data_IF_957388418231
#
_entry.id   IF_957388418231
#
_cell.length_a   1.000
_cell.length_b   1.000
_cell.length_c   1.000
_cell.angle_alpha   90.00
_cell.angle_beta   90.00
_cell.angle_gamma   90.00
#
_symmetry.space_group_name_H-M   'P 1'
#
loop_
_entity.id
_entity.type
_entity.pdbx_description
1 polymer ?
#
# COMPACT_ATOMS: atom_id res chain seq x y z
N UNK A 1 6.14 -16.15 50.13
CA UNK A 1 5.02 -15.80 49.04
C UNK A 1 5.68 -16.97 48.14
N UNK A 2 5.60 -18.45 47.53
CA UNK A 2 5.98 -18.85 45.96
C UNK A 2 5.80 -17.89 45.47
N UNK A 3 6.71 -17.72 44.36
CA UNK A 3 6.85 -17.11 43.03
C UNK A 3 5.45 -17.88 42.22
N UNK A 4 5.03 -16.66 41.23
CA UNK A 4 3.47 -17.07 41.01
C UNK A 4 3.46 -17.23 39.60
N UNK A 5 4.89 -16.93 39.35
CA UNK A 5 4.87 -17.04 37.51
C UNK A 5 4.70 -18.43 36.98
N UNK A 6 5.03 -19.31 37.48
CA UNK A 6 4.83 -20.99 36.76
C UNK A 6 3.31 -21.28 36.63
N UNK A 7 2.67 -20.77 37.60
CA UNK A 7 1.29 -20.86 37.54
C UNK A 7 0.59 -20.41 36.42
N UNK A 8 1.12 -19.05 36.44
CA UNK A 8 0.41 -17.82 35.66
C UNK A 8 0.92 -18.04 34.17
N UNK A 9 2.57 -19.08 33.94
CA UNK A 9 2.65 -18.99 32.84
C UNK A 9 1.85 -20.09 31.88
N UNK A 10 1.68 -21.27 32.61
CA UNK A 10 0.69 -22.67 32.35
C UNK A 10 -1.01 -22.17 31.99
N UNK A 11 -1.48 -21.13 32.85
CA UNK A 11 -2.83 -20.89 32.31
C UNK A 11 -2.49 -19.84 31.00
N UNK A 12 -1.41 -19.36 31.22
CA UNK A 12 -2.00 -18.48 29.49
C UNK A 12 -1.40 -19.44 28.58
N UNK A 13 -0.44 -19.88 28.73
CA UNK A 13 -0.24 -21.17 27.84
C UNK A 13 -1.67 -22.24 27.34
N UNK A 14 -2.02 -22.58 28.11
CA UNK A 14 -2.91 -23.38 27.82
C UNK A 14 -4.49 -22.80 27.54
N UNK A 15 -4.71 -21.63 27.95
CA UNK A 15 -5.70 -20.22 27.49
C UNK A 15 -5.36 -20.19 25.78
N UNK A 16 -4.19 -19.73 25.45
CA UNK A 16 -3.50 -19.45 24.46
C UNK A 16 -3.92 -20.55 23.22
N UNK A 17 -3.74 -22.13 23.55
CA UNK A 17 -3.68 -23.21 22.39
C UNK A 17 -5.03 -23.16 22.39
N UNK A 18 -5.88 -23.40 23.98
CA UNK A 18 -7.53 -23.63 23.70
C UNK A 18 -8.47 -22.76 22.72
N UNK A 19 -7.83 -21.40 22.68
CA UNK A 19 -8.57 -20.45 21.29
C UNK A 19 -7.14 -20.10 20.30
N UNK A 20 -6.35 -21.37 19.82
CA UNK A 20 -5.48 -21.01 19.11
C UNK A 20 -5.30 -19.30 19.02
N UNK A 21 -4.28 -18.77 19.52
CA UNK A 21 -3.81 -17.13 19.51
C UNK A 21 -2.71 -17.46 20.14
N UNK A 22 -1.58 -16.86 19.25
CA UNK A 22 -0.22 -17.10 19.35
C UNK A 22 -0.44 -16.04 21.30
N UNK A 23 0.27 -16.20 22.37
CA UNK A 23 0.66 -15.62 23.80
C UNK A 23 1.27 -14.47 23.75
N UNK A 24 1.72 -13.98 22.44
CA UNK A 24 2.14 -12.56 22.19
C UNK A 24 1.24 -11.79 21.91
N UNK A 25 0.40 -12.06 20.99
CA UNK A 25 -0.93 -11.33 20.66
C UNK A 25 -1.70 -10.97 21.63
N UNK A 26 -2.02 -12.37 22.36
CA UNK A 26 -2.93 -11.95 23.37
C UNK A 26 -2.77 -11.27 24.61
N UNK A 27 -1.41 -11.10 25.04
CA UNK A 27 -0.73 -10.78 26.15
C UNK A 27 0.26 -8.91 25.83
N UNK A 28 -0.21 -8.80 24.60
CA UNK A 28 1.20 -7.91 24.21
C UNK A 28 2.53 -8.39 24.46
N UNK A 29 3.23 -8.09 23.40
CA UNK A 29 4.88 -8.34 23.66
C UNK A 29 5.53 -7.32 25.01
N UNK A 30 5.99 -7.79 26.22
CA UNK A 30 6.18 -7.60 27.33
C UNK A 30 7.75 -6.44 27.00
N UNK A 31 8.08 -6.17 26.30
CA UNK A 31 9.58 -5.90 26.08
C UNK A 31 9.02 -4.61 25.12
N UNK A 32 7.56 -4.13 25.12
CA UNK A 32 7.05 -2.91 24.49
C UNK A 32 7.08 -2.80 22.74
N UNK A 33 8.06 -4.05 21.96
CA UNK A 33 7.83 -4.22 20.95
C UNK A 33 6.36 -4.67 20.27
N UNK A 34 6.31 -5.23 18.81
CA UNK A 34 5.17 -5.45 18.08
C UNK A 34 5.23 -6.67 18.46
N UNK A 35 4.05 -7.73 19.03
CA UNK A 35 3.82 -8.92 18.45
C UNK A 35 4.98 -9.58 17.27
N UNK A 36 6.03 -10.25 17.00
CA UNK A 36 6.42 -11.06 15.93
C UNK A 36 5.70 -10.69 14.64
N UNK A 37 6.81 -10.17 13.75
CA UNK A 37 5.86 -10.09 12.26
C UNK A 37 5.10 -11.43 11.56
N UNK A 38 5.80 -12.60 11.91
CA UNK A 38 5.40 -13.86 11.91
C UNK A 38 3.63 -14.35 12.54
N UNK A 39 3.75 -13.82 14.10
CA UNK A 39 2.85 -14.42 14.96
C UNK A 39 1.94 -13.50 14.35
N UNK A 40 1.91 -12.23 13.94
CA UNK A 40 0.64 -11.32 13.39
C UNK A 40 0.55 -11.72 12.41
N UNK A 41 1.35 -12.40 11.17
CA UNK A 41 0.88 -12.66 9.99
C UNK A 41 -0.06 -13.85 10.05
N UNK A 42 0.54 -15.00 10.79
CA UNK A 42 -0.42 -16.12 11.30
C UNK A 42 -1.87 -16.21 11.64
N UNK A 43 -1.85 -15.26 12.56
CA UNK A 43 -2.88 -14.91 13.43
C UNK A 43 -4.13 -14.09 12.66
N UNK A 44 -3.55 -13.02 11.55
CA UNK A 44 -3.87 -12.56 10.36
C UNK A 44 -4.99 -13.38 9.66
N UNK A 45 -3.93 -14.35 9.01
CA UNK A 45 -4.04 -14.98 7.80
C UNK A 45 -5.57 -15.68 7.78
N UNK A 46 -5.37 -15.99 9.69
CA UNK A 46 -6.66 -17.24 10.20
C UNK A 46 -7.87 -16.36 10.60
N UNK A 47 -7.75 -15.08 10.83
CA UNK A 47 -8.86 -13.92 10.57
C UNK A 47 -9.42 -14.21 9.31
N UNK A 48 -8.73 -13.72 8.50
CA UNK A 48 -9.19 -13.79 7.16
C UNK A 48 -9.93 -14.83 6.84
N UNK A 49 -9.51 -16.40 6.48
CA UNK A 49 -9.91 -17.58 6.49
C UNK A 49 -11.67 -17.39 7.57
N UNK A 50 -11.48 -16.99 8.48
CA UNK A 50 -12.80 -16.76 9.27
C UNK A 50 -13.79 -15.89 8.68
N UNK A 51 -13.36 -15.18 8.10
CA UNK A 51 -13.94 -13.81 7.62
C UNK A 51 -14.72 -14.07 5.85
N UNK A 52 -14.03 -15.39 5.42
CA UNK A 52 -14.41 -15.81 3.94
C UNK A 52 -15.64 -16.59 4.35
N UNK A 53 -15.19 -17.64 5.69
CA UNK A 53 -16.49 -18.64 6.34
C UNK A 53 -18.05 -17.72 6.28
N UNK A 54 -17.46 -16.77 7.34
CA UNK A 54 -18.83 -15.90 7.34
C UNK A 54 -19.88 -15.32 6.73
N UNK A 55 -18.79 -14.90 5.85
CA UNK A 55 -19.23 -14.71 4.12
C UNK A 55 -20.53 -15.06 3.76
N UNK A 56 -20.35 -16.15 3.72
CA UNK A 56 -21.19 -17.60 3.05
C UNK A 56 -22.70 -16.97 3.90
N UNK A 57 -22.47 -17.06 5.11
CA UNK A 57 -23.42 -17.05 6.17
C UNK A 57 -24.21 -15.65 6.29
N UNK A 58 -23.48 -14.87 5.96
CA UNK A 58 -23.87 -13.04 5.66
C UNK A 58 -24.52 -13.08 4.28
N UNK A 59 -24.44 -14.13 3.38
CA UNK A 59 -25.36 -13.78 2.25
C UNK A 59 -26.23 -14.31 2.38
N UNK A 60 -26.65 -15.46 2.81
CA UNK A 60 -27.55 -16.24 3.57
C UNK A 60 -28.50 -15.26 4.26
N UNK A 61 -27.83 -14.59 5.12
CA UNK A 61 -29.08 -13.66 6.15
C UNK A 61 -29.87 -13.18 5.31
N UNK A 62 -29.02 -11.75 4.46
CA UNK A 62 -29.88 -11.13 3.66
C UNK A 62 -30.44 -11.91 2.13
N UNK A 63 -29.96 -12.45 1.77
CA UNK A 63 -31.13 -13.71 0.80
C UNK A 63 -32.22 -14.09 1.81
N UNK A 64 -32.21 -14.34 2.74
CA UNK A 64 -33.46 -14.43 3.74
C UNK A 64 -34.35 -13.54 3.92
N UNK A 65 -33.89 -12.20 4.53
CA UNK A 65 -34.39 -11.02 4.68
C UNK A 65 -35.19 -10.24 3.59
N UNK A 66 -34.51 -10.61 2.42
CA UNK A 66 -35.00 -10.19 0.74
C UNK A 66 -36.11 -11.42 0.56
N UNK A 67 -36.11 -12.51 1.01
CA UNK A 67 -37.40 -13.67 0.84
C UNK A 67 -38.65 -12.85 2.17
N UNK A 68 -38.42 -12.32 2.58
CA UNK A 68 -39.24 -11.93 3.59
C UNK A 68 -39.50 -10.55 3.40
N UNK A 69 -39.16 -10.09 2.06
CA UNK A 69 -39.20 -9.04 1.85
C UNK A 69 -39.04 -7.43 2.90
N UNK A 70 -38.41 -7.99 3.54
CA UNK A 70 -37.80 -6.66 4.13
C UNK A 70 -36.97 -5.86 3.55
N UNK A 71 -35.93 -6.11 2.93
CA UNK A 71 -34.80 -5.17 1.72
C UNK A 71 -35.51 -5.81 0.54
N UNK A 72 -34.86 -5.09 -0.64
CA UNK A 72 -34.79 -5.46 -2.36
C UNK A 72 -32.91 -5.81 -2.15
N UNK A 73 -32.88 -6.90 -2.77
CA UNK A 73 -31.26 -7.91 -3.13
C UNK A 73 -30.84 -7.34 -4.65
N UNK A 74 -29.99 -6.94 -4.93
CA UNK A 74 -29.45 -7.06 -5.82
C UNK A 74 -29.16 -8.46 -6.46
N UNK A 75 -29.28 -9.05 -8.18
CA UNK A 75 -28.49 -9.63 -8.44
C UNK A 75 -27.38 -10.37 -8.25
N UNK A 76 -26.31 -9.55 -7.66
CA UNK A 76 -24.93 -9.93 -7.86
C UNK A 76 -24.36 -9.08 -6.56
N UNK A 77 -24.65 -9.78 -5.39
CA UNK A 77 -23.87 -9.65 -4.04
C UNK A 77 -22.96 -10.38 -4.00
N UNK A 78 -21.60 -9.53 -3.54
CA UNK A 78 -20.09 -10.21 -2.91
C UNK A 78 -20.38 -9.38 -1.58
N UNK A 79 -19.62 -10.59 -0.85
CA UNK A 79 -18.61 -10.28 0.57
C UNK A 79 -17.16 -9.17 0.23
N UNK A 80 -16.76 -8.25 0.53
CA UNK A 80 -15.40 -8.09 0.54
C UNK A 80 -15.22 -7.71 1.82
N UNK A 81 -13.56 -8.08 2.35
CA UNK A 81 -12.64 -8.17 3.37
C UNK A 81 -11.26 -7.13 3.60
N UNK A 82 -11.29 -6.13 3.48
CA UNK A 82 -9.76 -5.64 3.48
C UNK A 82 -8.81 -6.62 4.20
N UNK A 83 -7.61 -6.73 3.35
CA UNK A 83 -6.86 -7.31 3.78
C UNK A 83 -5.90 -7.15 4.63
N UNK A 84 -5.80 -7.89 5.88
CA UNK A 84 -5.19 -7.70 7.50
C UNK A 84 -3.92 -7.75 7.03
N UNK A 85 -3.34 -8.45 6.03
CA UNK A 85 -1.94 -8.59 5.77
C UNK A 85 -1.53 -7.27 4.41
N UNK A 86 -2.41 -6.54 4.26
CA UNK A 86 -1.82 -5.53 2.78
C UNK A 86 -0.91 -4.68 3.40
N UNK A 87 0.25 -4.25 2.86
CA UNK A 87 1.35 -3.54 3.20
C UNK A 87 0.80 -1.96 3.71
N UNK A 88 0.83 -1.57 4.37
CA UNK A 88 0.63 0.04 4.92
C UNK A 88 0.99 0.97 3.97
N UNK A 89 0.25 2.06 3.64
CA UNK A 89 1.20 3.04 3.04
C UNK A 89 2.10 3.52 2.82
N UNK A 90 2.95 3.42 4.19
CA UNK A 90 4.25 4.26 4.34
C UNK A 90 5.02 2.76 3.78
N UNK A 91 4.94 1.78 3.58
CA UNK A 91 5.73 0.60 2.89
C UNK A 91 5.15 0.56 1.16
N UNK A 92 3.98 0.94 0.86
CA UNK A 92 4.06 1.09 -0.46
C UNK A 92 4.35 2.19 -0.75
N UNK A 93 5.00 2.88 -0.74
CA UNK A 93 5.80 4.52 -0.95
C UNK A 93 7.21 4.14 -0.67
N UNK A 94 7.55 3.66 0.63
CA UNK A 94 9.08 2.54 0.00
C UNK A 94 9.21 1.61 -0.76
N UNK A 95 8.15 1.08 -0.96
CA UNK A 95 8.61 -0.12 -2.50
C UNK A 95 8.82 0.78 -3.78
N UNK A 96 7.60 1.66 -3.71
CA UNK A 96 7.97 2.85 -4.67
C UNK A 96 9.08 3.31 -5.03
N UNK A 97 9.55 3.81 -3.69
CA UNK A 97 11.34 4.55 -3.85
C UNK A 97 11.75 3.88 -3.99
N UNK A 98 12.16 2.42 -3.39
CA UNK A 98 13.14 1.46 -3.89
C UNK A 98 13.27 1.31 -5.31
N UNK A 99 12.12 1.02 -6.32
CA UNK A 99 11.52 0.62 -7.72
C UNK A 99 12.27 2.13 -8.12
N UNK A 100 12.19 3.37 -7.84
CA UNK A 100 12.96 4.55 -8.74
C UNK A 100 14.90 4.61 -8.04
N UNK A 101 14.42 4.53 -7.40
CA UNK A 101 16.10 4.45 -7.09
C UNK A 101 16.64 3.04 -7.88
N UNK A 102 15.96 1.75 -8.16
CA UNK A 102 16.58 0.64 -9.17
C UNK A 102 16.63 1.54 -10.62
N UNK A 103 15.53 1.92 -10.97
CA UNK A 103 15.73 3.30 -12.17
C UNK A 103 17.27 4.15 -12.38
N UNK A 104 17.28 4.97 -11.22
CA UNK A 104 18.94 5.97 -10.70
C UNK A 104 19.83 5.14 -11.31
N UNK A 105 20.03 4.02 -10.48
CA UNK A 105 21.44 3.35 -10.18
C UNK A 105 21.06 2.57 -12.19
N UNK A 106 20.53 1.95 -12.64
CA UNK A 106 20.27 1.30 -14.15
C UNK A 106 20.51 3.29 -14.93
N UNK A 107 20.43 3.83 -14.87
CA UNK A 107 20.43 5.27 -15.84
C UNK A 107 21.97 5.17 -16.71
N UNK A 108 23.02 4.58 -15.97
CA UNK A 108 24.04 4.43 -16.62
C UNK A 108 23.87 3.18 -17.57
N UNK A 109 23.30 2.06 -17.03
CA UNK A 109 22.53 1.23 -18.18
C UNK A 109 21.89 1.67 -19.61
N UNK A 110 21.25 2.73 -19.57
CA UNK A 110 20.76 3.48 -20.14
C UNK A 110 19.01 2.31 -20.40
N UNK A 111 18.98 1.65 -19.38
CA UNK A 111 17.34 0.65 -19.57
C UNK A 111 16.84 1.23 -18.27
N UNK A 112 15.42 1.52 -18.92
CA UNK A 112 14.42 2.03 -17.59
C UNK A 112 14.02 0.29 -17.17
N UNK A 113 14.06 0.13 -16.02
CA UNK A 113 13.69 -1.16 -15.88
C UNK A 113 12.08 -1.38 -15.37
N UNK A 114 11.85 -0.30 -14.79
CA UNK A 114 10.45 0.16 -13.96
C UNK A 114 9.71 1.17 -14.60
N UNK A 115 8.50 1.42 -15.31
CA UNK A 115 7.70 2.05 -15.85
C UNK A 115 7.10 3.50 -14.68
N UNK A 116 6.87 4.56 -14.62
CA UNK A 116 6.51 5.82 -14.32
C UNK A 116 4.77 5.00 -13.67
N UNK A 117 4.82 3.96 -14.13
CA UNK A 117 2.99 3.56 -14.39
C UNK A 117 3.35 2.52 -13.40
N UNK A 118 4.29 1.17 -13.28
CA UNK A 118 4.13 0.66 -12.44
C UNK A 118 4.66 1.28 -11.00
N UNK A 119 5.65 2.31 -10.59
CA UNK A 119 5.85 2.76 -9.66
C UNK A 119 4.27 3.39 -8.86
N UNK A 120 3.52 3.89 -9.71
CA UNK A 120 2.36 4.38 -9.26
C UNK A 120 1.56 3.21 -9.08
N UNK A 121 1.72 1.92 -9.20
CA UNK A 121 0.54 1.26 -8.31
C UNK A 121 1.56 0.42 -7.85
N UNK A 122 2.43 0.22 -7.11
CA UNK A 122 3.37 -0.22 -6.43
C UNK A 122 2.81 0.74 -5.06
N UNK A 123 3.32 1.95 -5.70
CA UNK A 123 2.43 2.90 -4.10
C UNK A 123 1.20 3.57 -4.06
N UNK A 124 0.27 2.41 -4.52
CA UNK A 124 -0.81 2.10 -3.90
C UNK A 124 -1.54 3.39 -5.23
N UNK A 125 -1.47 4.00 -5.57
CA UNK A 125 -2.20 5.27 -6.75
C UNK A 125 -2.69 3.84 -8.19
N UNK A 126 -3.99 4.07 -8.51
CA UNK A 126 -4.76 3.69 -9.48
C UNK A 126 -4.27 4.71 -11.21
N UNK A 127 -4.27 3.77 -12.00
CA UNK A 127 -4.21 4.75 -13.40
C UNK A 127 -2.88 4.89 -13.78
N UNK A 128 -3.03 5.95 -15.39
CA UNK A 128 -1.49 6.97 -15.43
C UNK A 128 -1.24 8.01 -14.61
N UNK A 129 0.01 8.35 -14.58
CA UNK A 129 -0.23 9.90 -14.19
C UNK A 129 -1.10 10.57 -14.54
N UNK A 130 -1.44 11.83 -13.93
CA UNK A 130 -2.57 13.06 -14.49
C UNK A 130 -1.05 13.83 -15.50
N UNK A 131 -1.35 13.65 -16.78
CA UNK A 131 -0.47 14.36 -17.50
C UNK A 131 -0.42 15.91 -16.95
N UNK A 132 0.22 16.65 -16.61
CA UNK A 132 0.57 18.27 -15.78
C UNK A 132 0.49 18.59 -17.64
N UNK A 133 0.09 19.16 -18.11
CA UNK A 133 -0.12 19.74 -19.29
C UNK A 133 0.59 21.06 -18.97
N UNK A 134 1.93 21.44 -19.28
CA UNK A 134 3.42 21.96 -19.29
C UNK A 134 2.79 22.81 -20.21
N UNK A 135 2.38 24.09 -20.26
CA UNK A 135 1.79 24.87 -21.28
C UNK A 135 2.98 24.92 -21.91
N UNK A 136 3.50 24.75 -23.19
CA UNK A 136 4.53 24.82 -23.65
C UNK A 136 4.65 26.54 -24.05
N UNK A 137 5.55 26.90 -23.50
CA UNK A 137 5.60 27.98 -23.55
C UNK A 137 6.40 28.42 -24.80
N UNK A 138 5.62 29.28 -25.42
CA UNK A 138 5.83 29.20 -27.24
C UNK A 138 7.27 30.04 -27.21
N UNK A 139 8.27 29.35 -27.27
CA UNK A 139 9.71 29.71 -27.46
C UNK A 139 9.57 30.02 -29.29
N UNK A 140 9.10 30.68 -29.63
CA UNK A 140 9.44 31.18 -31.07
C UNK A 140 11.21 32.08 -31.36
N UNK A 141 11.25 30.94 -31.35
CA UNK A 141 12.97 30.72 -32.20
C UNK A 141 12.52 31.48 -33.55
N UNK A 142 12.48 32.85 -33.53
CA UNK A 142 12.73 33.35 -35.10
C UNK A 142 14.62 33.43 -35.72
N UNK A 143 14.85 32.36 -35.97
CA UNK A 143 16.00 32.35 -36.71
C UNK A 143 15.65 33.12 -38.25
N UNK A 144 15.98 33.84 -39.00
CA UNK A 144 18.07 34.26 -38.97
C UNK A 144 18.03 35.79 -40.20
N UNK A 145 18.59 35.96 -40.21
CA UNK A 145 19.49 36.53 -41.37
C UNK A 145 20.88 37.57 -41.50
N UNK A 146 21.84 37.19 -42.10
CA UNK A 146 23.34 37.48 -41.78
C UNK A 146 23.44 38.69 -42.80
N UNK A 147 24.48 40.04 -42.21
CA UNK A 147 25.73 40.13 -42.99
C UNK A 147 26.02 41.70 -42.82
N UNK A 148 26.98 41.60 -42.05
CA UNK A 148 28.57 43.00 -42.72
C UNK A 148 27.98 44.66 -42.40
N UNK A 149 28.32 45.31 -42.18
CA UNK A 149 29.54 46.24 -42.54
C UNK A 149 30.16 47.23 -41.28
N UNK A 150 31.26 47.11 -41.23
CA UNK A 150 32.58 48.40 -40.77
C UNK A 150 32.16 49.06 -39.17
N UNK A 151 33.01 49.10 -38.47
CA UNK A 151 33.67 50.14 -37.92
C UNK A 151 33.49 51.23 -37.91
N UNK A 152 32.60 52.45 -37.03
CA UNK A 152 33.46 53.42 -36.78
C UNK A 152 33.18 53.74 -34.85
N UNK A 153 34.60 53.69 -34.32
CA UNK A 153 34.44 54.72 -32.51
C UNK A 153 33.80 55.90 -33.15
N UNK A 154 33.13 56.64 -32.06
CA UNK A 154 33.20 57.71 -31.51
C UNK A 154 32.25 58.08 -30.31
N UNK A 155 33.10 58.91 -29.93
CA UNK A 155 33.19 59.05 -27.92
C UNK A 155 31.95 60.34 -28.20
N UNK A 156 31.25 61.08 -27.07
CA UNK A 156 31.01 61.76 -26.41
C UNK A 156 29.92 62.33 -26.74
N UNK A 157 28.14 63.02 -25.89
CA UNK A 157 28.81 63.68 -24.55
C UNK A 157 27.81 62.90 -24.17
#
# INVERSE_FOLDING_TARGET
>A
VSDPSATYDVNLQTAAAGIDIPTRILVGNQQGERASTEDLRYFNSRCMTRREEIGGELKDLFSKMAALRLISMPIDVSVIWDDLNAMTKAELLEAAYKMAQINQACLATGEEIFSGDEIREAAGYDGPASVVETEEGDDDEGEEDNQANTSSRDNAI
#
